data_IF_784630670736
#
_entry.id   IF_784630670736
#
_cell.length_a   1.000
_cell.length_b   1.000
_cell.length_c   1.000
_cell.angle_alpha   90.00
_cell.angle_beta   90.00
_cell.angle_gamma   90.00
#
_symmetry.space_group_name_H-M   'P 1'
#
loop_
_entity.id
_entity.type
_entity.pdbx_description
1 polymer ?
#
# COMPACT_ATOMS: atom_id res chain seq x y z
N UNK A 1 9.37 6.49 33.58
CA UNK A 1 9.80 6.24 32.31
C UNK A 1 9.07 6.42 31.08
N UNK A 2 9.47 6.69 30.21
CA UNK A 2 8.76 6.46 28.37
C UNK A 2 8.80 4.57 28.24
N UNK A 3 7.77 4.42 28.20
CA UNK A 3 7.85 2.90 27.78
C UNK A 3 7.05 2.93 26.60
N UNK A 4 7.27 2.08 25.19
CA UNK A 4 6.84 1.57 24.27
C UNK A 4 5.68 0.38 24.31
N UNK A 5 4.29 1.01 24.55
CA UNK A 5 2.82 0.22 24.65
C UNK A 5 3.00 -1.33 23.91
N UNK A 6 3.65 -1.00 22.28
CA UNK A 6 3.75 -2.44 21.78
C UNK A 6 4.62 -3.49 22.39
N UNK A 7 5.46 -3.19 23.22
CA UNK A 7 6.61 -3.87 23.44
C UNK A 7 6.84 -4.31 25.39
N UNK A 8 6.30 -3.20 25.81
CA UNK A 8 6.60 -3.40 27.11
C UNK A 8 7.37 -2.85 27.65
N UNK A 9 9.08 -2.38 26.78
CA UNK A 9 9.75 -1.86 27.04
C UNK A 9 9.92 -0.38 27.14
N UNK A 10 11.57 0.35 27.43
CA UNK A 10 11.67 1.71 26.92
C UNK A 10 11.65 2.26 25.68
N UNK A 11 10.72 3.34 25.52
CA UNK A 11 10.63 3.69 24.20
C UNK A 11 12.05 4.27 23.55
N UNK A 12 12.22 4.46 22.43
CA UNK A 12 13.17 5.32 21.68
C UNK A 12 12.51 5.73 20.15
N UNK A 13 13.98 5.97 19.59
CA UNK A 13 13.49 6.94 18.38
C UNK A 13 12.77 5.60 17.57
N UNK A 14 12.59 4.47 17.24
CA UNK A 14 11.35 3.54 17.21
C UNK A 14 10.06 3.44 17.33
N UNK A 15 10.36 4.20 18.49
CA UNK A 15 8.59 4.01 19.00
C UNK A 15 8.03 5.30 18.35
N UNK A 16 6.85 4.82 17.84
CA UNK A 16 5.85 5.94 17.16
C UNK A 16 5.06 6.97 18.59
N UNK A 17 4.90 8.23 18.37
CA UNK A 17 4.39 9.35 19.57
C UNK A 17 3.19 8.50 20.64
N UNK A 18 2.48 8.06 19.70
CA UNK A 18 0.96 6.99 19.94
C UNK A 18 1.69 5.85 20.49
N UNK A 19 2.47 5.54 20.51
CA UNK A 19 2.83 4.72 21.26
C UNK A 19 3.40 4.40 23.33
N UNK A 20 4.13 6.28 22.89
CA UNK A 20 4.83 6.61 23.82
C UNK A 20 3.80 6.63 25.21
N UNK A 21 4.19 5.79 26.27
CA UNK A 21 3.45 6.49 27.52
C UNK A 21 3.95 6.52 28.62
N UNK A 22 3.99 7.72 29.57
CA UNK A 22 4.96 7.77 31.10
C UNK A 22 4.68 6.88 31.66
N UNK A 23 5.03 5.77 32.04
CA UNK A 23 4.67 5.15 33.21
C UNK A 23 5.57 5.00 34.70
N UNK A 24 4.81 4.96 35.90
CA UNK A 24 5.67 5.34 37.20
C UNK A 24 5.82 3.54 37.73
N UNK A 25 6.98 3.13 38.05
CA UNK A 25 7.28 2.06 38.66
C UNK A 25 7.66 2.25 39.80
N UNK A 26 6.72 1.62 40.73
CA UNK A 26 7.32 1.10 42.63
C UNK A 26 8.30 0.41 42.81
N UNK A 27 9.26 0.87 43.50
CA UNK A 27 10.89 0.38 43.14
C UNK A 27 10.81 -0.57 44.55
N UNK A 28 10.66 -1.91 44.18
CA UNK A 28 10.32 -2.24 45.75
C UNK A 28 12.05 -3.02 46.39
N UNK A 29 12.21 -2.93 47.91
CA UNK A 29 12.82 -3.11 48.12
C UNK A 29 13.20 -5.00 47.98
N UNK A 30 14.91 -5.12 47.82
CA UNK A 30 15.45 -7.04 47.23
C UNK A 30 15.06 -7.69 48.64
N UNK A 31 14.93 -7.23 49.80
CA UNK A 31 14.93 -8.07 51.44
C UNK A 31 13.27 -7.86 51.87
N UNK A 32 12.71 -7.85 51.15
CA UNK A 32 10.99 -7.86 51.53
C UNK A 32 10.77 -9.22 51.60
N UNK A 33 10.18 -10.09 52.76
CA UNK A 33 9.06 -10.96 52.82
C UNK A 33 8.34 -11.18 51.90
N UNK A 34 7.60 -12.21 51.80
CA UNK A 34 6.65 -12.80 50.31
C UNK A 34 5.20 -11.99 50.90
N UNK A 35 4.77 -11.59 52.18
CA UNK A 35 3.83 -10.76 52.83
C UNK A 35 4.39 -9.52 52.54
N UNK A 36 5.52 -8.69 52.54
CA UNK A 36 5.43 -7.53 52.33
C UNK A 36 5.34 -7.34 50.93
N UNK A 37 5.67 -8.29 50.02
CA UNK A 37 5.34 -8.14 48.82
C UNK A 37 3.97 -8.15 48.07
N UNK A 38 3.45 -9.51 48.55
CA UNK A 38 2.22 -9.32 48.14
C UNK A 38 1.16 -7.74 48.77
N UNK A 39 1.63 -7.24 50.02
CA UNK A 39 1.29 -5.94 49.83
C UNK A 39 1.25 -5.06 48.66
N UNK A 40 2.56 -5.00 48.48
CA UNK A 40 2.97 -3.73 47.69
C UNK A 40 2.83 -3.75 46.09
N UNK A 41 2.31 -5.34 46.05
CA UNK A 41 1.41 -5.55 45.00
C UNK A 41 0.39 -4.99 45.00
N UNK A 42 -0.45 -5.21 45.91
CA UNK A 42 -1.95 -4.48 45.88
C UNK A 42 -2.18 -3.19 46.21
N UNK A 43 -0.99 -2.08 46.92
CA UNK A 43 -0.68 -1.06 47.05
C UNK A 43 -0.45 -0.35 45.26
N UNK A 44 0.38 -1.22 44.71
CA UNK A 44 0.57 -1.02 43.55
C UNK A 44 -0.55 -0.60 42.26
N UNK A 45 -1.36 -1.56 42.61
CA UNK A 45 -2.85 -1.58 41.92
C UNK A 45 -3.63 -0.78 42.32
N UNK A 46 -3.75 -0.52 43.33
CA UNK A 46 -4.61 0.28 44.46
C UNK A 46 -4.01 2.09 43.52
N UNK A 47 -2.76 1.94 43.81
CA UNK A 47 -2.38 3.45 42.87
C UNK A 47 -1.91 3.45 41.34
N UNK A 48 -2.91 2.75 40.69
CA UNK A 48 -2.52 2.48 39.48
C UNK A 48 -1.44 2.46 38.92
N UNK A 49 -0.02 1.35 39.29
CA UNK A 49 0.87 1.77 39.39
C UNK A 49 1.77 0.28 39.07
N UNK A 50 2.80 -0.23 38.34
CA UNK A 50 3.39 -1.10 38.08
C UNK A 50 4.56 -1.48 39.32
N UNK A 51 4.03 -2.78 40.16
CA UNK A 51 5.25 -2.96 41.43
C UNK A 51 6.15 -3.63 40.53
N UNK A 52 7.79 -3.32 40.71
CA UNK A 52 8.69 -4.05 40.55
C UNK A 52 9.64 -3.15 39.52
N UNK A 53 10.94 -3.75 39.08
CA UNK A 53 11.63 -2.30 38.46
C UNK A 53 11.17 -2.75 37.10
N UNK A 54 11.18 -1.48 37.03
CA UNK A 54 11.21 -0.70 35.32
C UNK A 54 11.91 -1.16 34.61
N UNK A 55 11.56 -1.68 33.50
CA UNK A 55 12.52 -2.34 31.95
C UNK A 55 13.32 -1.65 32.01
N UNK A 56 14.32 -2.24 31.60
CA UNK A 56 15.94 -1.74 31.57
C UNK A 56 16.24 -1.59 30.16
N UNK A 57 15.44 -2.81 29.35
CA UNK A 57 15.46 -3.03 27.70
C UNK A 57 15.29 -1.73 27.16
N UNK A 58 15.62 -1.31 26.05
CA UNK A 58 15.09 -0.75 25.00
C UNK A 58 14.56 -1.20 23.75
N UNK A 59 13.19 -0.72 23.07
CA UNK A 59 12.62 -1.22 22.37
C UNK A 59 13.54 -1.78 21.14
N UNK A 60 13.68 -2.77 20.63
CA UNK A 60 14.25 -3.29 19.01
C UNK A 60 13.63 -3.50 18.43
N UNK A 61 13.73 -3.74 17.01
CA UNK A 61 13.43 -3.33 15.47
C UNK A 61 12.41 -4.99 15.35
N UNK A 62 13.06 -6.14 16.16
CA UNK A 62 12.61 -7.36 16.17
C UNK A 62 11.23 -7.47 17.12
N UNK A 63 11.41 -6.62 18.33
CA UNK A 63 10.46 -6.72 18.76
C UNK A 63 9.04 -6.28 18.90
N UNK A 64 9.16 -5.36 17.40
CA UNK A 64 7.85 -4.64 16.96
C UNK A 64 6.76 -5.46 16.34
N UNK A 65 5.76 -5.53 16.84
CA UNK A 65 4.75 -6.33 16.78
C UNK A 65 4.24 -6.78 15.30
N UNK A 66 4.05 -5.43 14.75
CA UNK A 66 3.11 -4.98 13.61
C UNK A 66 4.32 -3.97 12.60
N UNK A 67 4.60 -4.63 11.37
CA UNK A 67 5.53 -3.97 10.35
C UNK A 67 4.81 -4.27 8.73
N UNK A 68 4.39 -3.29 8.37
CA UNK A 68 4.13 -3.64 6.45
C UNK A 68 6.02 -3.29 5.35
N UNK A 69 6.25 -4.21 5.29
CA UNK A 69 7.41 -4.28 4.44
C UNK A 69 7.01 -4.10 3.18
N UNK A 70 6.16 -4.22 2.63
CA UNK A 70 5.55 -3.90 1.08
C UNK A 70 4.02 -4.02 1.07
N UNK A 71 3.50 -3.52 0.67
CA UNK A 71 4.11 -1.98 -0.44
C UNK A 71 4.76 -1.17 0.84
N UNK A 72 6.01 -0.38 0.09
CA UNK A 72 6.48 0.90 1.01
C UNK A 72 5.39 2.04 0.52
N UNK A 73 5.92 3.30 1.90
CA UNK A 73 5.14 4.16 1.79
C UNK A 73 5.41 5.11 -0.12
N UNK A 74 4.56 5.13 -0.36
CA UNK A 74 4.90 6.41 -1.54
C UNK A 74 4.73 5.29 -2.73
N UNK A 75 4.10 3.79 -2.57
CA UNK A 75 4.50 3.04 -3.52
C UNK A 75 2.88 3.06 -4.50
N UNK A 76 3.76 2.89 -6.03
CA UNK A 76 2.85 2.75 -6.81
C UNK A 76 2.35 1.63 -7.18
N UNK A 77 0.42 1.26 -7.12
CA UNK A 77 0.16 -0.12 -6.66
C UNK A 77 -0.95 -0.24 -8.25
N UNK A 78 -0.99 -1.29 -8.74
CA UNK A 78 -1.99 -1.85 -9.79
C UNK A 78 -2.06 -3.32 -9.79
N UNK A 79 -3.64 -3.71 -9.73
CA UNK A 79 -3.88 -4.97 -10.12
C UNK A 79 -3.69 -5.89 -8.99
N UNK A 80 -3.45 -6.65 -8.60
CA UNK A 80 -3.62 -7.96 -7.28
C UNK A 80 -2.20 -7.38 -6.78
N UNK A 81 -1.85 -6.95 -5.76
CA UNK A 81 -1.03 -6.27 -4.48
C UNK A 81 -0.67 -7.40 -3.39
N UNK A 82 0.63 -8.06 -3.36
CA UNK A 82 1.02 -8.42 -2.37
C UNK A 82 1.34 -7.65 -1.21
N UNK A 83 1.04 -8.11 0.04
CA UNK A 83 1.53 -7.17 1.04
C UNK A 83 1.78 -7.99 1.89
N UNK A 84 3.52 -8.16 2.18
CA UNK A 84 4.33 -8.49 3.41
C UNK A 84 4.67 -7.42 4.28
N UNK A 85 5.37 -8.19 5.42
CA UNK A 85 5.84 -7.93 6.69
C UNK A 85 5.09 -8.60 7.73
N UNK A 86 4.78 -8.40 8.92
CA UNK A 86 5.05 -8.78 10.38
C UNK A 86 3.84 -8.28 11.02
N UNK A 87 2.91 -9.80 11.92
CA UNK A 87 2.05 -9.74 12.45
C UNK A 87 1.87 -10.90 13.63
N UNK A 88 2.78 -10.19 14.93
CA UNK A 88 2.77 -11.66 15.55
C UNK A 88 3.27 -10.33 17.16
N UNK A 89 2.55 -11.23 17.89
CA UNK A 89 2.62 -10.93 19.04
C UNK A 89 2.60 -12.50 20.40
N UNK A 90 2.63 -12.07 21.84
CA UNK A 90 2.99 -13.56 22.56
C UNK A 90 1.25 -13.48 22.81
N UNK A 91 0.18 -12.73 22.96
CA UNK A 91 -1.13 -12.81 23.25
C UNK A 91 -1.51 -12.33 21.77
N UNK A 92 -1.23 -13.17 20.36
CA UNK A 92 -1.79 -12.76 19.37
C UNK A 92 -3.40 -13.56 19.63
N UNK A 93 -4.38 -12.43 19.11
CA UNK A 93 -5.60 -12.93 18.61
C UNK A 93 -5.93 -13.52 16.89
N UNK A 94 -5.78 -12.14 16.14
CA UNK A 94 -5.59 -11.88 15.08
C UNK A 94 -5.34 -10.79 14.33
N UNK A 95 -4.83 -10.38 13.08
CA UNK A 95 -4.26 -9.15 12.26
C UNK A 95 -5.80 -9.02 11.07
N UNK A 96 -5.65 -7.89 10.80
CA UNK A 96 -6.61 -7.59 9.63
C UNK A 96 -5.78 -6.49 8.64
N UNK A 97 -6.68 -6.83 7.45
CA UNK A 97 -5.43 -5.31 6.53
C UNK A 97 -6.70 -4.61 6.15
N UNK A 98 -6.64 -3.37 6.15
CA UNK A 98 -7.71 -2.33 5.77
C UNK A 98 -7.19 -1.60 5.31
N UNK A 99 -7.99 -1.02 4.45
CA UNK A 99 -7.59 0.91 3.29
C UNK A 99 -8.45 1.87 3.36
N UNK A 100 -8.17 2.49 3.08
CA UNK A 100 -8.91 3.66 2.77
C UNK A 100 -8.50 4.85 1.86
N UNK A 101 -9.34 5.52 1.03
CA UNK A 101 -8.94 7.00 0.42
C UNK A 101 -8.29 7.62 1.70
N UNK A 102 -7.55 8.14 1.13
CA UNK A 102 -5.89 9.06 2.09
C UNK A 102 -6.66 10.48 1.72
N UNK A 103 -6.47 11.31 3.42
CA UNK A 103 -7.38 12.42 3.92
C UNK A 103 -8.80 11.54 4.15
N UNK A 104 -9.27 10.16 3.65
CA UNK A 104 -10.06 10.13 4.47
C UNK A 104 -10.25 10.41 6.27
N UNK A 105 -11.06 10.95 6.57
CA UNK A 105 -11.54 11.06 8.05
C UNK A 105 -12.48 10.70 8.76
N UNK A 106 -11.96 9.35 9.48
CA UNK A 106 -12.83 8.73 10.14
C UNK A 106 -12.29 6.98 10.56
N UNK A 107 -13.15 5.72 11.23
CA UNK A 107 -12.83 5.08 11.15
C UNK A 107 -13.53 4.19 10.11
N UNK A 108 -13.58 4.98 8.95
CA UNK A 108 -14.10 3.96 8.00
C UNK A 108 -13.60 3.15 6.81
N UNK A 109 -12.82 2.28 7.59
CA UNK A 109 -11.96 1.49 7.02
C UNK A 109 -12.40 0.16 6.25
N UNK A 110 -12.07 0.29 5.07
CA UNK A 110 -12.68 -1.41 4.22
C UNK A 110 -11.28 -2.04 4.68
N UNK A 111 -12.24 -3.30 4.90
CA UNK A 111 -11.54 -4.28 5.56
C UNK A 111 -10.93 -5.53 3.53
N UNK A 112 -9.69 -5.58 3.68
CA UNK A 112 -8.89 -6.27 2.68
C UNK A 112 -9.19 -7.67 2.88
N UNK A 113 -8.65 -7.92 4.32
CA UNK A 113 -8.58 -9.50 5.11
C UNK A 113 -8.37 -9.63 6.09
N UNK A 114 -8.78 -10.79 6.86
CA UNK A 114 -8.04 -11.33 8.28
C UNK A 114 -7.82 -12.70 8.34
N UNK A 115 -7.00 -12.30 9.26
CA UNK A 115 -5.97 -13.67 10.02
C UNK A 115 -6.18 -14.02 11.15
N UNK A 116 -6.46 -15.51 11.66
CA UNK A 116 -6.05 -16.01 12.77
C UNK A 116 -4.54 -16.27 13.25
N UNK A 117 -3.65 -16.08 11.86
CA UNK A 117 -2.62 -16.99 12.13
C UNK A 117 -1.34 -15.68 12.26
N UNK A 118 -0.44 -15.68 13.14
CA UNK A 118 0.78 -14.95 13.06
C UNK A 118 1.98 -15.03 12.03
N UNK A 119 2.63 -13.67 11.56
CA UNK A 119 3.28 -13.73 10.49
C UNK A 119 4.91 -13.08 11.09
N UNK A 120 5.74 -13.62 10.85
CA UNK A 120 6.87 -13.04 11.51
C UNK A 120 7.58 -12.09 10.17
N UNK A 121 7.74 -12.83 9.17
CA UNK A 121 8.47 -11.96 8.47
C UNK A 121 7.74 -12.70 6.69
N UNK A 122 6.55 -12.26 6.30
CA UNK A 122 5.92 -12.91 5.50
C UNK A 122 4.62 -12.60 4.50
N UNK A 123 3.53 -13.12 4.28
CA UNK A 123 2.91 -12.89 3.35
C UNK A 123 1.49 -12.43 3.90
N UNK A 124 0.97 -11.04 4.30
CA UNK A 124 0.28 -10.81 5.48
C UNK A 124 -1.52 -11.20 4.47
N UNK A 125 -1.65 -10.54 3.13
CA UNK A 125 -2.63 -10.82 2.59
C UNK A 125 -2.54 -10.51 1.00
N UNK A 126 -3.47 -10.14 0.17
CA UNK A 126 -3.35 -9.67 -1.07
C UNK A 126 -4.68 -8.34 -1.26
N UNK A 127 -4.21 -7.39 -1.79
CA UNK A 127 -5.79 -6.78 -2.47
C UNK A 127 -5.55 -6.67 -3.36
N UNK A 128 -7.04 -6.45 -3.92
CA UNK A 128 -7.35 -6.71 -5.58
C UNK A 128 -7.49 -4.91 -5.38
N UNK A 129 -6.60 -3.89 -6.41
CA UNK A 129 -7.37 -2.61 -6.48
C UNK A 129 -7.68 -2.61 -7.89
N UNK A 130 -8.13 -3.88 -8.56
CA UNK A 130 -8.91 -3.26 -9.88
C UNK A 130 -10.35 -2.76 -9.40
N UNK A 131 -10.71 -1.59 -9.60
CA UNK A 131 -12.33 -1.25 -9.54
C UNK A 131 -11.72 -0.31 -8.41
N UNK A 132 -10.69 0.35 -8.01
CA UNK A 132 -10.59 1.43 -6.89
C UNK A 132 -10.25 2.89 -8.22
N UNK A 133 -10.59 3.74 -7.69
CA UNK A 133 -10.21 4.79 -8.53
C UNK A 133 -8.93 5.09 -8.46
N UNK A 134 -8.01 5.61 -9.08
CA UNK A 134 -6.62 6.37 -9.19
C UNK A 134 -6.59 7.43 -8.12
N UNK A 135 -5.62 6.92 -7.59
CA UNK A 135 -5.68 8.26 -5.96
C UNK A 135 -4.45 7.62 -5.04
N UNK A 136 -4.58 8.35 -4.12
CA UNK A 136 -3.77 8.16 -3.07
C UNK A 136 -4.39 7.15 -1.99
N UNK A 137 -4.31 6.30 -1.52
CA UNK A 137 -5.03 5.43 -0.10
C UNK A 137 -3.84 5.25 0.78
N UNK A 138 -4.71 4.91 1.83
CA UNK A 138 -3.59 4.43 2.98
C UNK A 138 -4.03 3.20 3.02
N UNK A 139 -3.34 2.56 3.74
CA UNK A 139 -2.80 0.97 3.74
C UNK A 139 -2.87 0.71 5.25
N UNK A 140 -3.09 -0.04 5.98
CA UNK A 140 -3.26 0.13 7.83
C UNK A 140 -3.60 -1.69 7.66
N UNK A 141 -2.48 -2.06 8.88
CA UNK A 141 -2.46 -3.30 9.18
C UNK A 141 -2.60 -3.41 11.10
N UNK A 142 -3.88 -3.79 11.26
CA UNK A 142 -4.20 -3.70 12.65
C UNK A 142 -4.16 -5.33 13.02
N UNK A 143 -3.07 -5.32 14.49
CA UNK A 143 -2.97 -6.62 15.01
C UNK A 143 -3.85 -6.18 16.50
N UNK A 144 -4.56 -7.70 16.57
CA UNK A 144 -5.37 -7.18 18.17
C UNK A 144 -4.32 -8.33 19.04
N UNK A 145 -4.05 -7.89 19.69
CA UNK A 145 -3.52 -8.27 20.88
C UNK A 145 -4.36 -8.70 22.37
N UNK A 146 -4.68 -9.45 23.30
CA UNK A 146 -5.38 -10.18 24.34
C UNK A 146 -5.43 -9.00 25.44
N UNK A 147 -3.67 -8.59 25.32
CA UNK A 147 -3.36 -7.82 26.80
C UNK A 147 -3.22 -6.20 26.29
N UNK A 148 -2.81 -5.91 25.38
CA UNK A 148 -2.59 -4.30 24.60
C UNK A 148 -3.40 -3.90 24.05
N UNK A 149 -4.58 -4.92 23.77
CA UNK A 149 -5.49 -4.02 22.41
C UNK A 149 -5.32 -3.97 21.07
N UNK A 150 -5.55 -3.06 20.49
CA UNK A 150 -5.22 -3.25 18.79
C UNK A 150 -4.02 -2.44 18.59
N UNK A 151 -3.13 -2.96 17.86
CA UNK A 151 -1.86 -2.27 17.82
C UNK A 151 -1.75 -2.24 16.33
N UNK A 152 -1.49 -0.93 15.74
CA UNK A 152 -1.52 -0.57 13.98
C UNK A 152 -0.55 -0.36 13.47
N UNK A 153 -0.15 -0.44 12.24
CA UNK A 153 0.74 0.45 11.21
C UNK A 153 0.02 0.81 10.14
N UNK A 154 0.69 1.86 9.76
CA UNK A 154 -0.10 2.46 8.29
C UNK A 154 1.22 2.83 7.35
N UNK A 155 0.93 2.87 6.16
CA UNK A 155 1.45 3.27 4.92
C UNK A 155 0.71 4.07 4.22
N UNK A 156 1.38 4.90 3.40
CA UNK A 156 0.20 5.57 1.87
C UNK A 156 1.15 5.15 0.91
N UNK A 157 -0.27 4.97 -0.58
CA UNK A 157 0.48 4.54 -1.51
C UNK A 157 -0.33 5.31 -2.14
N UNK A 158 -0.30 4.83 -3.78
CA UNK A 158 -0.75 5.64 -5.46
C UNK A 158 -1.48 4.74 -5.88
N UNK A 159 -2.63 4.85 -6.11
CA UNK A 159 -3.38 3.69 -7.20
C UNK A 159 -2.91 4.13 -8.48
N UNK A 160 -2.92 3.38 -9.42
CA UNK A 160 -2.69 4.41 -10.56
C UNK A 160 -3.15 3.12 -12.04
N UNK A 161 -3.94 3.70 -12.67
CA UNK A 161 -5.07 3.09 -13.49
C UNK A 161 -4.54 2.07 -14.84
N UNK A 162 -4.70 1.39 -14.98
CA UNK A 162 -4.38 0.69 -16.20
C UNK A 162 -4.66 1.73 -17.56
N UNK A 163 -3.15 2.11 -17.82
CA UNK A 163 -3.62 2.20 -19.23
C UNK A 163 -2.89 1.52 -20.07
N UNK A 164 -3.52 0.76 -20.67
CA UNK A 164 -2.99 -0.08 -21.94
C UNK A 164 -2.27 0.48 -22.99
N UNK A 165 -1.53 0.21 -23.37
CA UNK A 165 -0.32 1.19 -24.22
C UNK A 165 -1.42 0.84 -25.94
N UNK A 166 -2.60 1.94 -26.09
CA UNK A 166 -3.14 1.75 -27.47
C UNK A 166 -1.78 1.77 -28.46
N UNK A 167 -1.83 0.44 -29.09
CA UNK A 167 -0.63 0.46 -30.57
C UNK A 167 -1.04 1.60 -31.38
N UNK A 168 -0.29 2.75 -31.76
CA UNK A 168 -0.69 3.56 -33.33
C UNK A 168 -1.38 2.97 -33.70
N UNK A 169 -2.82 2.65 -33.85
CA UNK A 169 -3.46 2.25 -34.92
C UNK A 169 -3.02 3.18 -35.89
N UNK A 170 -2.17 2.02 -37.18
CA UNK A 170 -1.92 2.53 -38.50
C UNK A 170 -2.76 3.35 -38.54
N UNK A 171 -2.86 4.60 -39.84
CA UNK A 171 -3.73 5.45 -40.49
C UNK A 171 -3.62 4.78 -41.70
N UNK A 172 -4.96 4.40 -42.18
CA UNK A 172 -4.98 3.67 -43.76
C UNK A 172 -4.26 4.75 -44.70
N UNK A 173 -3.10 4.56 -44.79
CA UNK A 173 -2.10 4.71 -45.67
C UNK A 173 -2.97 5.15 -47.49
N UNK A 174 -3.59 6.54 -47.82
CA UNK A 174 -4.67 7.08 -48.82
C UNK A 174 -4.45 5.43 -50.09
N UNK A 175 -5.06 5.21 -50.81
CA UNK A 175 -5.24 4.39 -51.83
C UNK A 175 -4.50 5.35 -52.96
N UNK A 176 -4.33 5.10 -53.76
CA UNK A 176 -3.34 5.60 -54.80
C UNK A 176 -4.46 6.35 -56.16
N UNK A 177 -4.73 6.96 -55.94
CA UNK A 177 -5.70 7.42 -57.23
C UNK A 177 -4.68 7.55 -58.49
N UNK A 178 -5.84 6.45 -59.05
CA UNK A 178 -4.83 6.58 -60.73
C UNK A 178 -5.81 7.83 -61.29
N UNK A 179 -4.71 8.10 -62.10
CA UNK A 179 -5.29 9.60 -63.06
C UNK A 179 -5.85 8.74 -64.31
N UNK A 180 -6.85 9.08 -64.47
CA UNK A 180 -7.12 8.89 -65.92
C UNK A 180 -5.86 8.88 -66.58
N UNK A 181 -5.57 8.38 -68.00
CA UNK A 181 -4.96 8.39 -68.94
C UNK A 181 -5.59 9.56 -69.56
N UNK A 182 -4.72 10.73 -70.47
CA UNK A 182 -5.23 11.39 -71.21
C UNK A 182 -4.62 10.76 -72.70
N UNK A 183 -6.25 10.48 -73.47
CA UNK A 183 -6.61 9.26 -75.07
C UNK A 183 -5.72 10.48 -75.90
N UNK A 184 -4.92 10.11 -76.81
CA UNK A 184 -4.33 10.81 -77.19
C UNK A 184 -5.05 11.36 -78.87
N UNK A 185 -4.64 12.76 -79.30
CA UNK A 185 -5.91 13.44 -80.24
C UNK A 185 -5.89 12.50 -81.54
N UNK A 186 -6.85 12.09 -82.58
CA UNK A 186 -6.62 11.48 -83.44
C UNK A 186 -7.06 12.17 -84.43
N UNK A 187 -5.50 12.43 -85.22
CA UNK A 187 -4.95 13.11 -86.64
C UNK A 187 -5.59 12.85 -87.88
N UNK A 188 -6.16 13.93 -87.91
CA UNK A 188 -7.34 14.21 -89.40
C UNK A 188 -6.76 14.19 -90.17
N UNK A 189 -6.76 12.73 -91.36
CA UNK A 189 -6.38 13.47 -92.51
C UNK A 189 -6.82 14.32 -93.92
N UNK A 190 -6.86 15.18 -93.75
CA UNK A 190 -7.10 16.14 -94.58
C UNK A 190 -6.96 15.85 -96.43
N UNK A 191 -8.48 16.01 -96.65
CA UNK A 191 -8.65 15.27 -98.42
C UNK A 191 -8.20 16.45 -99.00
N UNK A 192 -7.15 16.45 -100.10
CA UNK A 192 -6.35 17.57 -101.08
C UNK A 192 -7.45 16.58 -102.27
N UNK A 193 -7.96 17.83 -102.55
CA UNK A 193 -9.08 17.50 -104.11
C UNK A 193 -7.84 17.76 -105.57
N UNK A 194 -8.35 16.96 -106.12
CA UNK A 194 -7.44 16.54 -107.61
C UNK A 194 -8.32 17.64 -108.59
N UNK A 195 -7.44 18.63 -109.07
CA UNK A 195 -8.11 19.28 -110.15
C UNK A 195 -6.53 19.43 -111.45
N UNK A 196 -6.62 18.70 -112.38
CA UNK A 196 -5.76 18.97 -113.66
C UNK A 196 -6.85 18.58 -114.65
N UNK A 197 -6.66 19.97 -115.54
CA UNK A 197 -7.51 19.68 -116.82
C UNK A 197 -6.25 20.47 -117.95
N UNK A 198 -6.66 19.58 -119.37
CA UNK A 198 -6.38 20.52 -120.47
C UNK A 198 -4.82 19.36 -120.81
N UNK A 199 -4.94 18.60 -121.67
CA UNK A 199 -4.47 18.50 -123.22
C UNK A 199 -3.26 19.61 -124.01
N UNK A 200 -2.50 18.70 -125.02
CA UNK A 200 -1.60 18.48 -126.16
C UNK A 200 -0.92 17.48 -126.50
#
# INVERSE_FOLDING_TARGET
VEIDTRTGLLANDLTPEQYVEEQAFLKLPGNLTAWERNQALEWAEELETTAGDAPTEETAEEDIPVAITQPANGARLQGVVQITGRARSDDFEQYRLEFQPAGGGGDDWVLISISGSQITDGTLGFWDTNGLLAGPYSLRLVLVDEERGEISVRVEVLVVLVVDPVEPTATPSPTPVILPTETPPEEVQGRRRRKRATEA
#
